data_IF_561323712293
#
_entry.id   IF_561323712293
#
_cell.length_a   1.000
_cell.length_b   1.000
_cell.length_c   1.000
_cell.angle_alpha   90.00
_cell.angle_beta   90.00
_cell.angle_gamma   90.00
#
_symmetry.space_group_name_H-M   'P 1'
#
loop_
_entity.id
_entity.type
_entity.pdbx_description
1 polymer ?
#
# COMPACT_ATOMS: atom_id res chain seq x y z
N UNK A 1 3.44 -7.73 -13.92
CA UNK A 1 3.31 -6.91 -12.87
C UNK A 1 1.77 -6.47 -12.70
N UNK A 2 1.22 -7.03 -11.77
CA UNK A 2 0.37 -7.30 -11.54
C UNK A 2 -0.44 -6.35 -11.47
N UNK A 3 -1.13 -5.20 -11.85
CA UNK A 3 -1.92 -4.02 -11.81
C UNK A 3 -3.19 -4.26 -10.86
N UNK A 4 -2.36 -3.34 -9.54
CA UNK A 4 -3.26 -3.70 -8.20
C UNK A 4 -4.06 -2.30 -8.44
N UNK A 5 -4.82 -2.56 -9.62
CA UNK A 5 -5.82 -1.17 -9.32
C UNK A 5 -7.06 -1.26 -8.46
N UNK A 6 -7.24 -2.61 -8.34
CA UNK A 6 -8.65 -3.27 -7.63
C UNK A 6 -8.34 -3.81 -6.17
N UNK A 7 -7.40 -2.98 -5.88
CA UNK A 7 -6.79 -3.70 -4.27
C UNK A 7 -6.75 -1.92 -3.25
N UNK A 8 -6.95 -1.05 -3.76
CA UNK A 8 -6.60 0.12 -3.15
C UNK A 8 -7.94 1.27 -3.37
N UNK A 9 -8.21 1.89 -2.32
CA UNK A 9 -9.21 3.16 -2.44
C UNK A 9 -8.33 4.20 -2.21
N UNK A 10 -8.20 5.36 -2.71
CA UNK A 10 -8.13 6.74 -2.31
C UNK A 10 -9.27 7.78 -2.23
N UNK A 11 -9.21 8.24 -1.13
CA UNK A 11 -10.72 9.47 -0.44
C UNK A 11 -9.90 11.02 -0.42
N UNK A 12 -10.41 11.78 -0.77
CA UNK A 12 -9.77 13.08 -0.35
C UNK A 12 -10.83 13.73 0.99
N UNK A 13 -9.82 14.10 1.87
CA UNK A 13 -9.59 14.22 3.28
C UNK A 13 -10.06 16.04 2.97
N UNK A 14 -11.50 15.95 3.80
CA UNK A 14 -11.96 17.40 4.13
C UNK A 14 -10.76 18.67 4.41
N UNK A 15 -9.39 18.58 4.54
CA UNK A 15 -8.26 19.55 5.03
C UNK A 15 -7.41 19.43 3.59
N UNK A 16 -8.43 18.85 2.32
CA UNK A 16 -7.84 19.04 0.99
C UNK A 16 -6.14 18.38 0.25
N UNK A 17 -6.20 17.14 1.84
CA UNK A 17 -5.21 15.85 1.46
C UNK A 17 -5.72 14.96 0.75
N UNK A 18 -5.06 13.88 0.30
CA UNK A 18 -5.02 12.57 -0.34
C UNK A 18 -4.85 11.39 0.29
N UNK A 19 -5.77 10.49 0.93
CA UNK A 19 -6.06 9.41 1.80
C UNK A 19 -5.84 8.07 1.09
N UNK A 20 -5.02 7.63 0.68
CA UNK A 20 -5.16 6.33 0.04
C UNK A 20 -4.89 4.48 1.43
N UNK A 21 -5.66 3.68 0.64
CA UNK A 21 -5.73 2.67 1.80
C UNK A 21 -5.87 1.17 0.66
N UNK A 22 -5.16 0.13 1.45
CA UNK A 22 -5.42 -1.29 0.78
C UNK A 22 -6.86 -1.74 1.18
N UNK A 23 -7.94 -2.37 -0.05
CA UNK A 23 -8.93 -2.76 0.43
C UNK A 23 -8.65 -3.49 1.47
N UNK A 24 -7.81 -4.52 1.03
CA UNK A 24 -7.50 -6.21 1.78
C UNK A 24 -6.86 -5.89 3.01
N UNK A 25 -6.33 -4.59 3.66
CA UNK A 25 -5.38 -4.48 4.51
C UNK A 25 -5.52 -3.06 4.86
N UNK A 26 -6.56 -2.55 5.44
CA UNK A 26 -6.97 -0.98 5.58
C UNK A 26 -5.85 -0.54 6.86
N UNK A 27 -4.71 -1.69 7.41
CA UNK A 27 -3.58 -1.02 8.57
C UNK A 27 -2.34 -0.57 7.52
N UNK A 28 -2.69 -1.02 5.99
CA UNK A 28 -1.59 -0.14 4.98
C UNK A 28 -2.70 1.02 4.30
N UNK A 29 -2.14 2.28 5.18
CA UNK A 29 -2.74 3.36 4.83
C UNK A 29 -1.96 4.48 4.63
N UNK A 30 -1.61 5.20 3.74
CA UNK A 30 -0.73 6.32 3.27
C UNK A 30 -1.66 7.74 3.13
N UNK A 31 -1.20 9.01 3.30
CA UNK A 31 -1.34 10.27 3.13
C UNK A 31 -0.73 10.86 2.02
N UNK A 32 -1.44 11.78 1.56
CA UNK A 32 -0.77 12.82 0.48
C UNK A 32 -0.84 13.92 -0.16
N UNK A 33 -0.29 14.95 -0.26
CA UNK A 33 -0.93 16.49 -1.05
C UNK A 33 -2.15 16.32 -2.55
N UNK A 34 -0.92 14.86 -3.43
CA UNK A 34 -1.82 14.53 -3.84
C UNK A 34 -2.47 13.22 -4.30
N UNK A 35 -3.00 13.01 -5.27
CA UNK A 35 -3.69 11.29 -5.53
C UNK A 35 -1.97 10.50 -5.32
N UNK A 36 -1.50 11.16 -6.50
CA UNK A 36 -0.23 10.35 -7.04
C UNK A 36 1.13 10.08 -5.63
N UNK A 37 1.18 11.61 -4.71
CA UNK A 37 1.54 11.01 -4.01
C UNK A 37 1.25 10.15 -2.77
N UNK A 38 -0.33 10.45 -2.60
CA UNK A 38 -1.16 9.24 -1.90
C UNK A 38 -0.48 8.10 -1.65
N UNK A 39 -0.52 7.79 -3.04
CA UNK A 39 -0.40 6.20 -3.61
C UNK A 39 0.77 5.56 -3.72
N UNK A 40 1.80 6.28 -4.04
CA UNK A 40 3.61 6.21 -4.34
C UNK A 40 3.58 6.24 -2.44
N UNK A 41 3.29 6.70 -1.43
CA UNK A 41 3.85 6.24 -0.14
C UNK A 41 2.49 4.92 0.50
N UNK A 42 1.57 5.24 -0.37
CA UNK A 42 0.76 3.81 -0.40
C UNK A 42 1.61 2.55 -0.85
N UNK A 43 2.23 2.54 -1.91
CA UNK A 43 3.11 1.32 -2.72
C UNK A 43 4.23 1.10 -1.59
N UNK A 44 4.78 2.13 -0.65
CA UNK A 44 6.70 2.15 -0.13
C UNK A 44 5.58 1.34 0.98
N UNK A 45 4.52 1.76 1.57
CA UNK A 45 4.00 0.95 2.97
C UNK A 45 3.38 -0.46 2.68
N UNK A 46 3.22 -0.65 1.34
CA UNK A 46 2.65 -2.10 1.16
C UNK A 46 3.75 -2.68 0.66
N UNK A 47 4.72 -2.34 0.10
CA UNK A 47 6.49 -2.82 -0.45
C UNK A 47 6.42 -3.73 1.13
N UNK A 48 6.81 -2.50 2.76
CA UNK A 48 7.44 -2.78 3.50
C UNK A 48 6.43 -4.05 4.10
N UNK A 49 5.12 -3.78 4.02
CA UNK A 49 3.96 -4.76 4.73
C UNK A 49 4.57 -6.40 4.03
N UNK A 50 4.40 -6.44 2.29
CA UNK A 50 4.61 -7.38 1.73
C UNK A 50 6.56 -7.91 2.02
N UNK A 51 6.81 -7.08 2.05
CA UNK A 51 8.74 -7.74 2.19
C UNK A 51 8.66 -8.32 3.51
N UNK A 52 8.13 -8.08 4.37
CA UNK A 52 8.02 -8.74 5.60
C UNK A 52 7.27 -9.64 5.40
N UNK A 53 5.96 -10.01 5.06
CA UNK A 53 5.60 -11.38 4.75
C UNK A 53 6.67 -12.15 3.66
N UNK A 54 7.10 -11.64 2.53
CA UNK A 54 8.04 -12.51 1.75
C UNK A 54 9.33 -12.97 2.50
N UNK A 55 9.98 -12.25 3.47
CA UNK A 55 10.94 -12.44 4.03
C UNK A 55 10.74 -13.91 4.59
N UNK A 56 9.60 -13.78 5.29
CA UNK A 56 8.76 -15.16 5.71
C UNK A 56 8.31 -16.58 5.16
N UNK A 57 8.14 -16.21 3.49
CA UNK A 57 8.18 -17.28 2.60
C UNK A 57 9.14 -17.35 1.93
N UNK A 58 10.46 -16.74 2.08
CA UNK A 58 11.55 -17.04 0.95
C UNK A 58 12.38 -17.87 2.33
N UNK A 59 12.07 -17.79 3.36
CA UNK A 59 13.02 -18.66 4.56
C UNK A 59 12.34 -19.88 4.09
N UNK A 60 10.85 -20.78 3.51
CA UNK A 60 10.79 -22.37 3.75
C UNK A 60 11.03 -22.29 2.14
N UNK A 61 11.89 -22.15 1.27
CA UNK A 61 12.73 -22.90 0.05
C UNK A 61 14.31 -22.69 -0.19
N UNK A 62 14.69 -22.67 1.61
CA UNK A 62 16.03 -23.68 0.86
C UNK A 62 16.54 -24.35 2.13
N UNK A 63 15.67 -25.60 1.86
CA UNK A 63 15.35 -27.40 2.56
C UNK A 63 16.32 -28.24 1.45
#
# INVERSE_FOLDING_TARGET
METVADKYVVECTPDGEYYAYLCNHEQCFAYGETEEEALENLETAAEEFYNEFNSIFYMEDIA
#
